data_IF_035118917163
#
_entry.id   IF_035118917163
#
_cell.length_a   1.000
_cell.length_b   1.000
_cell.length_c   1.000
_cell.angle_alpha   90.00
_cell.angle_beta   90.00
_cell.angle_gamma   90.00
#
_symmetry.space_group_name_H-M   'P 1'
#
loop_
_entity.id
_entity.type
_entity.pdbx_description
1 polymer ?
#
# COMPACT_ATOMS: atom_id res chain seq x y z
N UNK A 1 -19.07 4.00 -2.40
CA UNK A 1 -19.37 3.33 -1.21
C UNK A 1 -17.81 3.55 -1.36
N UNK A 2 -17.34 3.16 0.46
CA UNK A 2 -15.78 3.53 0.54
C UNK A 2 -14.96 2.55 0.62
N UNK A 3 -13.57 2.54 0.26
CA UNK A 3 -12.55 2.07 0.01
C UNK A 3 -11.59 2.01 0.99
N UNK A 4 -11.54 1.09 1.82
CA UNK A 4 -9.97 0.83 2.93
C UNK A 4 -8.69 0.83 2.35
N UNK A 5 -7.92 2.02 2.52
CA UNK A 5 -7.11 2.08 1.75
C UNK A 5 -5.72 2.85 2.55
N UNK A 6 -4.39 2.10 2.16
CA UNK A 6 -3.41 2.75 2.97
C UNK A 6 -2.68 3.16 2.07
N UNK A 7 -1.70 4.28 2.11
CA UNK A 7 -1.22 5.15 1.71
C UNK A 7 0.46 5.08 0.87
N UNK A 8 0.70 5.00 -0.22
CA UNK A 8 1.83 4.82 -0.72
C UNK A 8 2.85 5.63 -1.03
N UNK A 9 4.16 5.58 -0.27
CA UNK A 9 5.07 7.10 -0.44
C UNK A 9 6.26 6.52 -1.10
N UNK A 10 7.06 7.52 -1.53
CA UNK A 10 8.45 7.10 -2.05
C UNK A 10 9.10 7.94 -1.10
N UNK A 11 8.84 8.76 0.06
CA UNK A 11 9.69 8.89 0.95
C UNK A 11 9.99 7.93 1.97
N UNK A 12 10.96 6.95 1.59
CA UNK A 12 11.37 5.96 2.11
C UNK A 12 11.98 5.53 3.89
N UNK A 13 12.24 6.90 4.51
CA UNK A 13 12.63 7.28 6.00
C UNK A 13 10.93 7.39 6.29
N UNK A 14 9.67 7.18 5.75
CA UNK A 14 8.83 7.38 6.39
C UNK A 14 7.87 6.20 6.50
N UNK A 15 8.05 4.98 5.43
CA UNK A 15 7.00 3.80 5.08
C UNK A 15 7.36 2.92 6.79
N UNK A 16 6.67 2.06 6.71
CA UNK A 16 7.06 1.21 7.64
C UNK A 16 6.56 -0.61 6.82
N UNK A 17 6.35 -0.52 5.63
CA UNK A 17 6.50 -1.89 5.04
C UNK A 17 7.22 -0.99 3.24
N UNK A 18 8.32 -1.24 3.60
CA UNK A 18 9.22 -1.10 1.86
C UNK A 18 8.21 -2.18 0.76
N UNK A 19 7.79 -1.75 -0.25
CA UNK A 19 7.99 -2.56 -1.28
C UNK A 19 9.23 -3.48 -2.16
N UNK A 20 9.01 -4.51 -2.34
CA UNK A 20 10.15 -4.84 -2.63
C UNK A 20 10.27 -5.15 -4.20
N UNK A 21 9.14 -5.32 -4.88
CA UNK A 21 8.26 -5.54 -5.94
C UNK A 21 7.61 -4.61 -6.77
N UNK A 22 7.90 -3.16 -6.34
CA UNK A 22 7.76 -2.00 -7.01
C UNK A 22 7.13 -1.33 -8.24
N UNK A 23 8.56 -1.74 -8.66
CA UNK A 23 8.45 -1.86 -10.23
C UNK A 23 7.17 -2.79 -11.32
N UNK A 24 7.18 -3.70 -10.43
CA UNK A 24 5.70 -5.00 -11.24
C UNK A 24 4.52 -4.33 -10.52
N UNK A 25 4.88 -3.48 -9.49
CA UNK A 25 3.50 -3.01 -9.68
C UNK A 25 2.80 -1.93 -10.09
N UNK A 26 3.62 -1.79 -11.02
CA UNK A 26 3.60 -0.26 -11.85
C UNK A 26 3.94 1.05 -11.24
N UNK A 27 4.57 1.21 -10.47
CA UNK A 27 4.95 2.09 -9.60
C UNK A 27 6.49 2.79 -10.68
N UNK A 28 6.46 4.45 -10.53
CA UNK A 28 7.88 4.58 -11.07
C UNK A 28 9.32 4.94 -10.63
N UNK A 29 9.38 4.52 -9.08
CA UNK A 29 10.29 5.05 -8.25
C UNK A 29 10.03 3.27 -7.16
N UNK A 30 11.31 3.19 -6.28
CA UNK A 30 10.74 3.19 -5.12
C UNK A 30 10.08 3.23 -4.25
N UNK A 31 9.38 2.21 -3.42
CA UNK A 31 8.48 2.93 -2.28
C UNK A 31 7.87 2.26 -1.36
N UNK A 32 7.13 2.59 -0.36
CA UNK A 32 6.54 1.65 0.73
C UNK A 32 5.59 2.41 1.25
N UNK A 33 4.75 1.37 1.78
CA UNK A 33 3.51 2.10 2.99
C UNK A 33 3.99 2.25 3.97
N UNK A 34 2.66 3.26 4.29
CA UNK A 34 2.57 4.01 5.38
C UNK A 34 2.15 3.14 6.84
N UNK A 35 2.23 3.68 8.14
CA UNK A 35 1.45 3.26 8.60
C UNK A 35 0.11 3.93 9.40
N UNK A 36 -0.67 3.89 8.38
CA UNK A 36 -1.53 4.57 8.12
C UNK A 36 -2.99 4.23 7.29
N UNK A 37 -4.16 4.54 8.20
CA UNK A 37 -5.29 3.99 6.92
C UNK A 37 -6.25 4.38 6.99
N UNK A 38 -6.89 4.83 5.92
CA UNK A 38 -7.90 5.58 5.69
C UNK A 38 -9.00 4.87 4.87
N UNK A 39 -10.77 5.72 5.32
CA UNK A 39 -11.11 5.50 4.19
C UNK A 39 -11.49 6.51 2.97
N UNK A 40 -11.77 5.49 1.73
CA UNK A 40 -11.85 6.67 0.42
C UNK A 40 -13.19 6.16 -0.26
N UNK A 41 -13.89 7.41 -0.68
CA UNK A 41 -15.00 6.97 -1.36
C UNK A 41 -14.28 6.29 -3.37
N UNK A 42 -15.23 5.35 -3.22
CA UNK A 42 -14.97 4.89 -4.81
C UNK A 42 -14.69 5.62 -5.89
N UNK A 43 -15.34 6.93 -5.82
CA UNK A 43 -15.36 7.64 -7.41
C UNK A 43 -14.77 8.49 -7.50
N UNK A 44 -13.70 8.85 -6.18
CA UNK A 44 -11.93 9.70 -6.14
C UNK A 44 -11.03 8.44 -6.43
N UNK A 45 -11.26 7.57 -6.68
CA UNK A 45 -10.37 6.98 -7.33
C UNK A 45 -10.41 6.85 -9.07
N UNK A 46 -8.70 7.73 -9.50
CA UNK A 46 -9.31 8.26 -11.11
C UNK A 46 -8.25 6.80 -11.89
N UNK A 47 -8.02 6.09 -11.70
CA UNK A 47 -7.27 4.85 -12.11
C UNK A 47 -6.83 4.02 -11.10
N UNK A 48 -6.78 2.78 -11.67
CA UNK A 48 -5.45 1.78 -11.51
C UNK A 48 -4.60 1.23 -12.37
N UNK A 49 -3.35 1.67 -10.97
CA UNK A 49 -1.91 1.24 -11.55
C UNK A 49 -1.24 0.16 -12.15
N UNK A 50 -1.35 -0.89 -10.89
CA UNK A 50 -1.20 -2.25 -11.31
C UNK A 50 -1.56 -3.17 -9.93
N UNK A 51 -0.94 -3.93 -9.35
CA UNK A 51 -1.36 -5.18 -8.28
C UNK A 51 0.44 -5.07 -7.40
N UNK A 52 0.08 -5.07 -6.42
CA UNK A 52 1.12 -5.52 -5.71
C UNK A 52 1.61 -6.82 -5.76
N UNK A 53 3.04 -7.53 -5.93
CA UNK A 53 2.98 -9.20 -5.72
C UNK A 53 2.77 -9.91 -4.85
N UNK A 54 3.30 -11.31 -4.75
CA UNK A 54 2.27 -11.72 -3.31
C UNK A 54 3.39 -11.40 -2.62
N UNK A 55 4.45 -11.41 -2.95
CA UNK A 55 5.76 -11.00 -1.47
C UNK A 55 5.22 -9.74 -0.61
N UNK A 56 4.80 -8.71 -1.63
CA UNK A 56 4.69 -7.51 -1.21
C UNK A 56 2.92 -7.44 -0.74
N UNK A 57 2.13 -8.27 -1.13
CA UNK A 57 0.92 -8.25 -0.19
C UNK A 57 0.78 -8.99 1.03
N UNK A 58 1.50 -10.12 1.14
CA UNK A 58 2.21 -10.63 2.59
C UNK A 58 2.78 -10.28 3.38
N UNK A 59 3.42 -9.35 3.04
CA UNK A 59 4.03 -7.84 3.70
C UNK A 59 3.23 -7.33 4.35
N UNK A 60 2.46 -6.66 3.54
CA UNK A 60 1.39 -5.41 3.99
C UNK A 60 -0.15 -6.35 4.96
N UNK A 61 -0.17 -7.95 4.24
CA UNK A 61 -1.34 -8.37 5.21
C UNK A 61 -0.41 -8.78 6.76
N UNK A 62 0.60 -9.45 7.14
CA UNK A 62 1.01 -9.16 7.93
C UNK A 62 1.09 -8.10 9.01
N UNK A 63 1.23 -7.25 8.41
CA UNK A 63 1.61 -5.70 9.27
C UNK A 63 0.01 -5.15 9.46
N UNK A 64 -0.82 -5.23 8.26
CA UNK A 64 -2.43 -4.95 8.75
C UNK A 64 -2.85 -5.98 9.65
N UNK A 65 -1.97 -7.13 9.95
CA UNK A 65 -2.98 -7.74 11.28
C UNK A 65 -2.43 -7.61 12.18
N UNK A 66 -1.14 -6.86 12.50
CA UNK A 66 -0.03 -6.23 13.73
C UNK A 66 -1.05 -5.14 14.26
N UNK A 67 -1.64 -4.27 13.16
CA UNK A 67 -2.38 -2.56 13.31
C UNK A 67 -3.16 -3.00 14.39
N UNK A 68 -4.18 -3.71 12.94
CA UNK A 68 -5.70 -4.23 13.76
C UNK A 68 -5.91 -4.96 14.92
N UNK A 69 -4.75 -5.61 14.93
CA UNK A 69 -4.80 -7.01 16.38
C UNK A 69 -5.42 -7.96 15.63
N UNK A 70 -5.53 -8.84 14.68
CA UNK A 70 -6.28 -9.78 13.90
C UNK A 70 -5.46 -11.13 13.68
#
# INVERSE_FOLDING_TARGET
GDLFVVPVSSQLQNVDVPLADWAAAGLNVSCGIKSQIATVESRLVLKVIGRLSTKDHVALERQLRSWLKL
#
